data_IF_273144513136
#
_entry.id   IF_273144513136
#
_cell.length_a   1.000
_cell.length_b   1.000
_cell.length_c   1.000
_cell.angle_alpha   90.00
_cell.angle_beta   90.00
_cell.angle_gamma   90.00
#
_symmetry.space_group_name_H-M   'P 1'
#
loop_
_entity.id
_entity.type
_entity.pdbx_description
1 polymer ?
#
# COMPACT_ATOMS: atom_id res chain seq x y z
N UNK A 1 23.65 -2.66 -6.47
CA UNK A 1 23.54 -0.47 -6.58
C UNK A 1 22.98 -0.59 -7.59
N UNK A 2 23.19 -0.53 -9.42
CA UNK A 2 22.27 0.00 -10.15
C UNK A 2 20.84 -0.75 -10.20
N UNK A 3 20.96 -1.96 -9.63
CA UNK A 3 19.18 -2.59 -9.79
C UNK A 3 18.33 -1.43 -8.92
N UNK A 4 18.82 -1.30 -7.71
CA UNK A 4 18.05 -0.67 -6.85
C UNK A 4 17.79 1.35 -7.26
N UNK A 5 19.12 1.69 -8.16
CA UNK A 5 18.27 3.01 -8.49
C UNK A 5 17.51 3.32 -9.83
N UNK A 6 17.35 1.99 -10.63
CA UNK A 6 16.43 1.70 -11.81
C UNK A 6 15.11 1.25 -10.79
N UNK A 7 14.80 0.33 -9.79
CA UNK A 7 13.59 0.09 -8.87
C UNK A 7 13.42 1.66 -8.62
N UNK A 8 14.42 2.43 -7.87
CA UNK A 8 14.47 3.68 -7.06
C UNK A 8 13.21 4.80 -8.21
N UNK A 9 14.03 4.16 -9.20
CA UNK A 9 13.16 5.24 -10.47
C UNK A 9 11.93 5.28 -10.70
N UNK A 10 11.78 3.66 -10.88
CA UNK A 10 10.23 3.29 -11.47
C UNK A 10 9.09 3.79 -10.27
N UNK A 11 9.63 3.36 -8.69
CA UNK A 11 9.27 3.78 -7.74
C UNK A 11 8.71 5.07 -7.56
N UNK A 12 9.37 5.74 -7.88
CA UNK A 12 9.73 7.35 -8.04
C UNK A 12 8.56 7.67 -8.80
N UNK A 13 8.51 6.69 -10.22
CA UNK A 13 7.72 7.30 -11.32
C UNK A 13 6.51 7.00 -11.28
N UNK A 14 6.13 6.14 -10.63
CA UNK A 14 4.57 5.47 -9.66
C UNK A 14 4.27 5.97 -9.05
N UNK A 15 4.53 6.31 -7.56
CA UNK A 15 4.76 6.90 -6.58
C UNK A 15 5.08 8.63 -6.80
N UNK A 16 4.68 9.23 -7.66
CA UNK A 16 5.01 10.65 -8.71
C UNK A 16 3.85 11.51 -8.37
N UNK A 17 3.36 11.50 -7.00
CA UNK A 17 2.04 11.89 -6.74
C UNK A 17 1.75 11.30 -5.31
N UNK A 18 1.93 10.62 -4.81
CA UNK A 18 1.82 9.84 -3.64
C UNK A 18 2.83 11.16 -2.08
N UNK A 19 2.53 11.88 -1.59
CA UNK A 19 3.20 12.91 -1.02
C UNK A 19 3.77 11.73 0.49
N UNK A 20 5.39 12.46 0.55
CA UNK A 20 5.76 11.96 1.82
C UNK A 20 5.42 11.22 2.79
N UNK A 21 4.01 11.89 3.61
CA UNK A 21 3.43 11.71 4.43
C UNK A 21 2.55 10.69 4.02
N UNK A 22 2.08 10.38 2.91
CA UNK A 22 1.48 9.01 2.99
C UNK A 22 2.41 7.68 3.10
N UNK A 23 3.89 7.74 2.67
CA UNK A 23 4.72 6.76 2.59
C UNK A 23 5.09 6.64 4.35
N UNK A 24 5.35 7.96 4.51
CA UNK A 24 5.51 7.49 6.62
C UNK A 24 4.00 6.92 6.85
N UNK A 25 2.66 6.73 6.58
CA UNK A 25 2.11 6.64 7.25
C UNK A 25 1.67 4.83 6.75
N UNK A 26 1.72 4.77 5.81
CA UNK A 26 1.95 2.98 5.31
C UNK A 26 3.07 2.52 5.73
N UNK A 27 4.23 2.98 6.04
CA UNK A 27 5.28 2.50 6.54
C UNK A 27 5.09 2.57 8.13
N UNK A 28 4.57 3.41 9.12
CA UNK A 28 3.87 3.16 10.34
C UNK A 28 2.66 2.31 10.53
N UNK A 29 1.93 2.08 9.90
CA UNK A 29 0.74 1.06 9.97
C UNK A 29 1.62 -0.29 9.42
N UNK A 30 2.37 -0.59 8.70
CA UNK A 30 3.09 -1.72 8.58
C UNK A 30 4.17 -1.97 9.67
N UNK A 31 4.91 -1.37 10.66
CA UNK A 31 5.36 -1.45 11.31
C UNK A 31 4.35 -1.92 12.79
N UNK A 32 3.22 -1.04 13.12
CA UNK A 32 1.99 -1.25 13.98
C UNK A 32 1.73 -2.80 13.55
N UNK A 33 1.33 -2.72 12.65
CA UNK A 33 0.29 -4.25 12.33
C UNK A 33 1.32 -5.15 10.80
N UNK A 34 2.28 -5.79 10.92
CA UNK A 34 2.73 -6.04 9.91
C UNK A 34 2.14 -7.32 8.83
N UNK A 35 1.22 -8.26 9.88
CA UNK A 35 0.15 -9.08 9.17
C UNK A 35 -0.93 -8.58 8.87
N UNK A 36 -1.62 -7.78 9.41
CA UNK A 36 -2.54 -6.85 8.99
C UNK A 36 -2.46 -6.43 7.20
N UNK A 37 -0.68 -5.73 6.88
CA UNK A 37 -0.46 -5.27 5.98
C UNK A 37 -0.16 -6.17 4.71
N UNK A 38 0.14 -6.89 5.23
CA UNK A 38 0.52 -8.19 3.91
C UNK A 38 -0.79 -8.61 3.71
N UNK A 39 -1.64 -9.04 4.70
CA UNK A 39 -3.14 -9.25 4.07
C UNK A 39 -4.05 -8.51 2.75
N UNK A 40 -3.52 -7.20 3.30
CA UNK A 40 -4.15 -6.00 2.79
C UNK A 40 -3.21 -6.07 1.23
N UNK A 41 -1.64 -6.13 1.26
CA UNK A 41 -1.08 -5.97 0.02
C UNK A 41 -1.78 -7.39 -0.87
N UNK A 42 -1.82 -8.39 -0.38
CA UNK A 42 -2.31 -9.74 -1.36
C UNK A 42 -3.79 -9.48 -1.97
N UNK A 43 -4.20 -8.99 -0.86
CA UNK A 43 -5.78 -8.89 -1.74
C UNK A 43 -6.06 -7.44 -2.33
N UNK A 44 -5.51 -6.59 -2.23
CA UNK A 44 -5.11 -5.31 -3.20
C UNK A 44 -4.25 -5.73 -4.59
N UNK A 45 -3.34 -6.63 -4.44
CA UNK A 45 -2.65 -7.73 -5.69
C UNK A 45 -4.05 -8.24 -6.28
N UNK A 46 -4.31 -9.34 -5.37
CA UNK A 46 -5.80 -9.87 -6.32
C UNK A 46 -6.79 -9.20 -6.84
N UNK A 47 -7.27 -8.11 -6.73
CA UNK A 47 -8.00 -7.26 -6.95
C UNK A 47 -7.22 -6.63 -8.54
N UNK A 48 -6.09 -5.86 -8.18
CA UNK A 48 -5.95 -5.52 -9.29
C UNK A 48 -5.23 -6.48 -10.56
N UNK A 49 -4.78 -7.86 -10.29
CA UNK A 49 -4.99 -8.38 -11.47
C UNK A 49 -5.97 -9.06 -11.89
N UNK A 50 -7.39 -8.91 -11.33
CA UNK A 50 -8.97 -9.35 -11.56
C UNK A 50 -9.45 -8.13 -12.72
N UNK A 51 -8.46 -6.90 -12.56
CA UNK A 51 -8.52 -5.92 -13.59
C UNK A 51 -8.99 -4.45 -12.56
N UNK A 52 -8.83 -5.16 -11.58
CA UNK A 52 -9.63 -3.57 -10.61
C UNK A 52 -8.37 -2.10 -10.82
N UNK A 53 -8.91 -1.09 -10.60
CA UNK A 53 -7.71 0.18 -10.46
C UNK A 53 -7.01 -0.08 -8.94
N UNK A 54 -6.40 0.56 -9.02
CA UNK A 54 -5.59 0.00 -7.93
C UNK A 54 -5.43 0.87 -6.73
N UNK A 55 -6.18 2.33 -7.19
CA UNK A 55 -6.73 3.39 -5.88
C UNK A 55 -7.73 2.54 -5.21
N UNK A 56 -8.58 1.88 -6.26
CA UNK A 56 -9.88 1.45 -5.70
C UNK A 56 -10.01 0.14 -5.39
N UNK A 57 -9.03 -0.40 -5.52
CA UNK A 57 -8.81 -1.83 -4.65
C UNK A 57 -8.26 -1.61 -3.49
N UNK A 58 -7.03 -0.69 -3.10
CA UNK A 58 -6.51 -0.48 -1.96
C UNK A 58 -7.49 0.69 -1.27
N UNK A 59 -8.78 1.86 -1.37
CA UNK A 59 -9.66 2.00 -0.86
C UNK A 59 -10.72 0.71 -0.49
N UNK A 60 -10.92 -0.41 -0.90
CA UNK A 60 -12.01 -1.27 -0.63
C UNK A 60 -11.36 -1.82 0.57
N UNK A 61 -9.96 -2.44 0.14
CA UNK A 61 -9.86 -2.93 1.59
C UNK A 61 -9.49 -2.56 2.58
N UNK A 62 -9.26 -1.35 2.80
CA UNK A 62 -8.92 -0.20 3.97
C UNK A 62 -10.26 -0.01 4.16
N UNK A 63 -10.82 -0.04 3.65
CA UNK A 63 -12.63 -0.02 4.02
C UNK A 63 -13.41 -1.02 4.64
N UNK A 64 -13.00 -2.19 3.73
CA UNK A 64 -12.85 -3.75 4.71
C UNK A 64 -12.10 -3.49 5.98
N UNK A 65 -11.27 -3.52 6.01
CA UNK A 65 -9.55 -3.50 6.97
C UNK A 65 -10.73 -1.98 8.19
N UNK A 66 -11.01 -1.30 7.79
CA UNK A 66 -11.27 0.03 8.37
C UNK A 66 -11.28 -0.11 9.99
N UNK A 67 -12.17 -1.19 10.11
CA UNK A 67 -12.77 -1.58 11.96
C UNK A 67 -11.27 -2.26 12.44
N UNK A 68 -10.78 -3.06 11.93
CA UNK A 68 -9.26 -3.56 12.12
C UNK A 68 -8.62 -2.29 12.66
N UNK A 69 -8.63 -1.63 12.04
CA UNK A 69 -7.12 -0.31 11.74
C UNK A 69 -7.52 0.80 11.88
N UNK A 70 -8.73 0.91 12.79
CA UNK A 70 -9.37 2.11 13.87
C UNK A 70 -9.15 1.30 15.07
N UNK A 71 -8.88 -0.30 15.23
CA UNK A 71 -8.49 -0.67 16.18
C UNK A 71 -7.08 -0.51 16.83
N UNK A 72 -5.78 0.49 15.55
CA UNK A 72 -4.80 0.45 16.10
C UNK A 72 -4.42 1.94 15.38
N UNK A 73 -5.56 2.55 15.14
CA UNK A 73 -5.05 5.00 14.95
C UNK A 73 -5.31 5.22 16.43
#
# INVERSE_FOLDING_TARGET
MFKNFLMRKMVESKMKGMPKEEQEKITSMMEKNPELFQKIALEVQEKVKGGQDQISAAMEIVKNYKDELKGFM
#
